data_IF_533204565929
#
_entry.id   IF_533204565929
#
_cell.length_a   1.000
_cell.length_b   1.000
_cell.length_c   1.000
_cell.angle_alpha   90.00
_cell.angle_beta   90.00
_cell.angle_gamma   90.00
#
_symmetry.space_group_name_H-M   'P 1'
#
loop_
_entity.id
_entity.type
_entity.pdbx_description
1 polymer ?
#
# COMPACT_ATOMS: atom_id res chain seq x y z
N UNK A 1 -9.88 -2.69 2.30
CA UNK A 1 -10.08 -3.53 0.97
C UNK A 1 -10.28 -2.97 -0.20
N UNK A 2 -11.50 -2.23 -0.05
CA UNK A 2 -11.95 -1.42 -1.13
C UNK A 2 -10.98 -0.23 -2.07
N UNK A 3 -9.94 0.63 -1.18
CA UNK A 3 -8.77 1.18 -1.37
C UNK A 3 -7.99 0.18 -2.87
N UNK A 4 -7.06 -0.68 -1.55
CA UNK A 4 -5.89 -1.62 -2.06
C UNK A 4 -6.37 -2.87 -3.39
N UNK A 5 -7.71 -2.58 -3.58
CA UNK A 5 -8.50 -3.48 -4.81
C UNK A 5 -8.26 -1.88 -5.47
N UNK A 6 -8.73 -0.76 -5.56
CA UNK A 6 -9.07 0.24 -6.30
C UNK A 6 -10.61 0.19 -6.60
N UNK A 7 -11.42 -0.59 -5.88
CA UNK A 7 -12.68 -0.41 -5.99
C UNK A 7 -13.68 0.47 -5.30
N UNK A 8 -14.99 0.50 -5.76
CA UNK A 8 -16.05 1.33 -5.15
C UNK A 8 -16.51 1.05 -4.38
N UNK A 9 -17.29 1.19 -3.07
CA UNK A 9 -18.70 0.57 -2.37
C UNK A 9 -19.57 0.02 -3.24
N UNK A 10 -19.73 0.65 -4.35
CA UNK A 10 -21.15 0.92 -4.85
C UNK A 10 -20.64 -0.60 -6.09
N UNK A 11 -19.35 -1.01 -5.98
CA UNK A 11 -18.91 -2.08 -7.34
C UNK A 11 -19.81 -3.50 -6.76
N UNK A 12 -20.10 -4.32 -7.81
CA UNK A 12 -20.76 -5.41 -7.67
C UNK A 12 -19.92 -6.25 -7.54
N UNK A 13 -19.77 -7.81 -7.73
CA UNK A 13 -19.13 -8.71 -7.20
C UNK A 13 -18.11 -8.87 -8.44
N UNK A 14 -18.76 -9.07 -9.86
CA UNK A 14 -18.00 -8.91 -11.14
C UNK A 14 -17.30 -7.82 -11.19
N UNK A 15 -17.47 -6.26 -10.69
CA UNK A 15 -16.79 -5.49 -10.33
C UNK A 15 -15.37 -5.38 -9.63
N UNK A 16 -16.01 -6.17 -8.62
CA UNK A 16 -14.78 -6.21 -7.70
C UNK A 16 -13.61 -7.34 -7.75
N UNK A 17 -14.19 -8.25 -8.88
CA UNK A 17 -13.39 -9.32 -9.79
C UNK A 17 -12.28 -8.72 -10.51
N UNK A 18 -13.08 -8.01 -11.30
CA UNK A 18 -12.32 -7.37 -12.05
C UNK A 18 -11.04 -5.95 -11.57
N UNK A 19 -11.50 -5.83 -10.94
CA UNK A 19 -10.87 -4.65 -9.90
C UNK A 19 -9.49 -5.46 -9.61
N UNK A 20 -9.81 -6.58 -9.05
CA UNK A 20 -8.42 -7.84 -8.17
C UNK A 20 -7.81 -8.24 -9.21
N UNK A 21 -8.45 -8.39 -10.98
CA UNK A 21 -7.78 -8.97 -11.84
C UNK A 21 -6.44 -8.18 -12.36
N UNK A 22 -7.43 -6.46 -12.76
CA UNK A 22 -6.25 -5.65 -13.12
C UNK A 22 -5.40 -5.07 -12.11
N UNK A 23 -5.13 -5.38 -10.85
CA UNK A 23 -4.50 -4.97 -9.78
C UNK A 23 -3.03 -6.71 -9.67
N UNK A 24 -3.70 -7.54 -10.40
CA UNK A 24 -2.73 -8.63 -10.43
C UNK A 24 -2.02 -8.72 -11.47
N UNK A 25 -2.51 -8.20 -12.86
CA UNK A 25 -2.15 -7.80 -14.42
C UNK A 25 -1.43 -6.77 -14.01
N UNK A 26 -0.97 -5.91 -13.31
CA UNK A 26 -0.22 -4.99 -12.83
C UNK A 26 0.26 -4.90 -11.86
N UNK A 27 1.45 -6.27 -11.40
CA UNK A 27 2.22 -5.53 -10.27
C UNK A 27 3.34 -4.88 -10.52
N UNK A 28 3.62 -4.24 -9.64
CA UNK A 28 4.85 -3.18 -9.23
C UNK A 28 6.28 -3.74 -10.55
N UNK A 29 6.58 -2.42 -10.96
CA UNK A 29 7.82 -2.66 -11.73
C UNK A 29 9.13 -2.37 -10.61
N UNK A 30 8.48 -2.09 -9.74
CA UNK A 30 9.90 -1.20 -8.59
C UNK A 30 10.18 -3.17 -8.04
N UNK A 31 11.60 -2.59 -7.92
CA UNK A 31 12.20 -4.19 -7.22
C UNK A 31 12.20 -4.28 -5.87
N UNK A 32 10.78 -4.63 -5.63
CA UNK A 32 10.30 -5.79 -4.71
C UNK A 32 10.65 -7.06 -4.59
N UNK A 33 10.94 -7.66 -3.62
CA UNK A 33 11.31 -8.96 -3.41
C UNK A 33 9.88 -10.00 -4.29
N UNK A 34 10.13 -11.70 -4.44
CA UNK A 34 8.92 -12.24 -4.95
C UNK A 34 8.29 -12.43 -3.43
N UNK A 35 8.92 -12.73 -2.54
CA UNK A 35 8.08 -12.55 -1.01
C UNK A 35 6.80 -11.46 -0.90
N UNK A 36 7.51 -10.34 -1.15
CA UNK A 36 7.00 -9.32 -1.12
C UNK A 36 5.11 -8.99 -2.13
N UNK A 37 5.99 -9.27 -3.40
CA UNK A 37 4.61 -9.50 -4.73
C UNK A 37 4.38 -11.00 -4.27
N UNK A 38 4.64 -11.83 -3.71
CA UNK A 38 3.55 -12.81 -3.30
C UNK A 38 2.45 -12.25 -2.22
N UNK A 39 2.96 -12.12 -1.40
CA UNK A 39 2.07 -11.34 0.32
C UNK A 39 1.01 -9.87 -0.73
N UNK A 40 1.51 -9.50 -1.38
CA UNK A 40 0.44 -8.34 -2.23
C UNK A 40 -1.11 -9.26 -2.64
N UNK A 41 -0.39 -10.35 -3.43
CA UNK A 41 -1.28 -10.85 -4.25
C UNK A 41 -2.32 -11.55 -3.09
N UNK A 42 -1.37 -12.41 -1.96
CA UNK A 42 -2.14 -12.79 -1.59
C UNK A 42 -3.32 -11.95 -0.69
N UNK A 43 -2.73 -10.65 -0.45
CA UNK A 43 -3.75 -9.91 0.75
C UNK A 43 -4.53 -9.29 -0.29
N UNK A 44 -5.12 -8.87 -2.08
CA UNK A 44 -5.70 -8.67 -2.74
C UNK A 44 -6.44 -9.43 -3.03
N UNK A 45 -6.32 -10.79 -3.30
CA UNK A 45 -7.39 -11.97 -3.21
C UNK A 45 -8.00 -12.35 -1.68
N UNK A 46 -7.67 -11.88 -0.80
CA UNK A 46 -8.36 -11.92 0.70
C UNK A 46 -9.39 -10.52 0.52
N UNK A 47 -9.02 -9.60 -0.06
CA UNK A 47 -9.82 -8.32 -0.62
C UNK A 47 -11.07 -9.09 -1.58
N UNK A 48 -10.42 -9.64 -2.53
CA UNK A 48 -11.61 -9.65 -3.62
C UNK A 48 -12.63 -10.62 -3.06
N UNK A 49 -11.97 -11.85 -1.68
CA UNK A 49 -12.78 -13.13 -1.62
C UNK A 49 -14.07 -12.16 -0.69
N UNK A 50 -13.59 -11.26 0.29
CA UNK A 50 -14.14 -10.85 1.36
C UNK A 50 -15.02 -9.89 0.74
N UNK A 51 -15.02 -9.14 -0.48
CA UNK A 51 -16.09 -8.23 -1.17
C UNK A 51 -16.49 -8.50 -2.58
N UNK A 52 -16.48 -9.38 -2.67
CA UNK A 52 -17.28 -10.03 -3.66
C UNK A 52 -18.11 -11.37 -2.74
N UNK A 53 -18.38 -11.78 -1.72
CA UNK A 53 -19.29 -12.25 -0.90
C UNK A 53 -20.21 -11.29 -0.34
N UNK A 54 -21.65 -11.42 -0.62
CA UNK A 54 -22.68 -10.65 0.08
C UNK A 54 -22.38 -10.78 1.36
N UNK A 55 -22.52 -11.60 2.33
CA UNK A 55 -22.36 -11.93 3.56
C UNK A 55 -20.72 -11.15 4.33
N UNK A 56 -19.98 -11.68 4.30
CA UNK A 56 -18.74 -11.10 4.09
C UNK A 56 -18.59 -9.56 4.56
N UNK A 57 -18.93 -9.11 2.88
CA UNK A 57 -18.77 -7.77 2.74
C UNK A 57 -19.52 -6.71 3.68
N UNK A 58 -20.94 -7.71 3.62
CA UNK A 58 -21.82 -6.86 5.16
C UNK A 58 -21.19 -6.67 6.23
N UNK A 59 -20.31 -7.77 6.43
CA UNK A 59 -19.76 -7.54 8.02
C UNK A 59 -19.00 -6.92 8.26
N UNK A 60 -17.80 -6.72 7.20
CA UNK A 60 -16.84 -5.56 6.42
C UNK A 60 -17.43 -4.30 6.30
N UNK A 61 -18.22 -4.28 5.93
CA UNK A 61 -19.07 -3.01 5.57
C UNK A 61 -19.23 -2.38 7.09
N UNK A 62 -19.70 -3.34 7.86
CA UNK A 62 -20.68 -2.97 9.29
C UNK A 62 -19.56 -2.28 10.20
N UNK A 63 -18.25 -2.85 10.32
CA UNK A 63 -17.12 -2.94 10.89
C UNK A 63 -16.56 -1.40 10.47
N UNK A 64 -16.32 -0.99 9.71
CA UNK A 64 -16.04 0.08 8.48
C UNK A 64 -16.90 1.03 9.35
N UNK A 65 -18.52 0.94 9.21
CA UNK A 65 -19.39 1.87 9.83
C UNK A 65 -18.66 2.24 11.78
N UNK A 66 -18.90 1.06 11.98
CA UNK A 66 -18.62 1.23 13.86
C UNK A 66 -17.00 1.75 13.93
N UNK A 67 -15.85 1.83 13.01
CA UNK A 67 -14.56 1.96 13.26
C UNK A 67 -14.05 0.95 14.24
N UNK A 68 -14.62 -0.42 14.13
CA UNK A 68 -14.24 -1.44 14.77
C UNK A 68 -13.01 -2.13 13.92
N UNK A 69 -12.93 -2.16 12.97
CA UNK A 69 -11.60 -2.86 11.77
C UNK A 69 -10.02 -2.49 12.43
N UNK A 70 -10.14 -3.56 13.04
CA UNK A 70 -8.53 -3.87 13.16
C UNK A 70 -7.53 -5.02 12.92
N UNK A 71 -7.52 -4.75 11.40
CA UNK A 71 -7.01 -5.71 10.32
C UNK A 71 -5.34 -6.08 11.39
N UNK A 72 -5.14 -6.71 11.77
CA UNK A 72 -3.84 -7.77 12.06
C UNK A 72 -3.17 -8.03 10.94
N UNK A 73 -2.21 -7.68 10.43
CA UNK A 73 -1.16 -8.26 9.24
C UNK A 73 -0.13 -8.87 9.95
N UNK A 74 0.00 -10.30 9.17
CA UNK A 74 0.77 -11.31 9.34
C UNK A 74 1.67 -10.55 9.05
N UNK A 75 3.18 -10.94 10.09
CA UNK A 75 4.47 -10.47 10.05
C UNK A 75 5.31 -10.34 8.73
N UNK A 76 4.86 -11.67 7.97
CA UNK A 76 5.93 -12.37 6.93
C UNK A 76 4.77 -11.01 5.62
N UNK A 77 4.13 -10.90 5.98
CA UNK A 77 2.87 -10.22 5.05
C UNK A 77 3.02 -9.01 4.75
N UNK A 78 4.14 -8.22 5.82
CA UNK A 78 4.02 -6.57 5.82
C UNK A 78 4.99 -6.00 4.73
N UNK A 79 5.75 -6.65 3.89
CA UNK A 79 6.24 -5.63 3.01
C UNK A 79 5.36 -5.87 1.91
N UNK A 80 3.87 -6.65 1.50
CA UNK A 80 3.41 -6.90 0.63
C UNK A 80 1.93 -5.58 1.07
N UNK A 81 2.00 -5.72 2.62
CA UNK A 81 0.62 -4.57 2.81
C UNK A 81 1.50 -3.47 2.62
N UNK A 82 2.61 -2.96 3.02
CA UNK A 82 2.95 -1.41 3.00
C UNK A 82 3.52 -1.27 0.99
N UNK A 83 3.62 -2.35 0.37
CA UNK A 83 3.31 -1.80 -1.11
C UNK A 83 1.98 -1.44 -1.41
N UNK A 84 0.65 -2.69 -1.45
CA UNK A 84 -0.42 -1.74 -1.78
C UNK A 84 -0.50 -0.53 -0.67
N UNK A 85 -0.50 -0.12 0.24
CA UNK A 85 -0.45 0.98 0.82
C UNK A 85 0.27 2.05 -0.15
N UNK A 86 1.55 1.81 -0.36
CA UNK A 86 2.04 2.66 -1.23
C UNK A 86 1.25 3.06 -2.83
N UNK A 87 0.47 2.09 -3.82
CA UNK A 87 -0.40 1.95 -4.63
C UNK A 87 -1.36 2.63 -4.47
N UNK A 88 -1.87 2.40 -3.37
CA UNK A 88 -3.00 3.44 -2.95
C UNK A 88 -3.19 4.53 -2.52
N UNK A 89 -1.83 5.16 -2.63
CA UNK A 89 -1.37 6.64 -2.19
C UNK A 89 -1.47 6.84 -0.77
N UNK A 90 -1.32 5.93 0.20
CA UNK A 90 -1.27 6.03 1.46
C UNK A 90 0.05 6.62 1.69
N UNK A 91 0.76 7.67 1.58
CA UNK A 91 2.25 7.77 1.44
C UNK A 91 2.24 8.24 2.98
N UNK A 92 1.49 8.79 4.01
CA UNK A 92 1.96 8.97 5.32
C UNK A 92 1.39 7.76 6.02
N UNK A 93 1.05 6.60 5.83
CA UNK A 93 0.75 5.74 6.42
C UNK A 93 2.14 4.51 6.19
N UNK A 94 2.46 4.60 5.17
CA UNK A 94 3.75 3.71 4.72
C UNK A 94 4.56 4.35 5.26
N UNK A 95 5.01 5.69 5.50
CA UNK A 95 6.05 6.49 5.98
C UNK A 95 6.32 6.01 7.46
N UNK A 96 5.28 6.13 8.06
CA UNK A 96 4.57 6.28 9.54
C UNK A 96 4.90 4.32 9.94
N UNK A 97 4.47 3.64 9.37
CA UNK A 97 4.81 2.13 9.61
C UNK A 97 6.21 1.96 8.83
N UNK A 98 6.78 2.20 7.77
CA UNK A 98 8.34 1.95 7.28
C UNK A 98 9.29 2.71 8.72
N UNK A 99 8.74 3.72 9.22
CA UNK A 99 9.91 4.95 9.99
C UNK A 99 10.19 3.70 11.59
N UNK A 100 8.86 3.07 11.93
CA UNK A 100 8.85 2.23 13.09
C UNK A 100 9.13 0.36 12.86
N UNK A 101 9.47 0.30 11.76
CA UNK A 101 9.81 -1.06 11.25
C UNK A 101 11.39 -1.01 11.07
N UNK A 102 11.80 0.04 10.55
CA UNK A 102 13.18 0.54 11.26
C UNK A 102 14.09 0.48 11.85
N UNK A 103 13.30 0.85 12.89
CA UNK A 103 14.19 0.43 14.67
C UNK A 103 13.99 -1.40 14.89
N UNK A 104 13.26 -1.96 13.96
CA UNK A 104 12.97 -3.75 14.03
C UNK A 104 14.56 -4.18 13.59
N UNK A 105 14.56 -5.70 14.20
CA UNK A 105 16.12 -6.46 13.46
C UNK A 105 15.47 -6.82 12.12
N UNK A 106 15.44 -6.30 11.00
CA UNK A 106 14.70 -7.01 9.86
C UNK A 106 15.42 -7.50 8.90
N UNK A 107 15.05 -8.93 8.15
CA UNK A 107 16.37 -9.41 7.12
C UNK A 107 16.57 -8.57 6.15
N UNK A 108 17.53 -8.45 5.52
CA UNK A 108 17.92 -8.05 4.43
C UNK A 108 17.38 -7.43 3.14
N UNK A 109 15.96 -9.05 2.85
CA UNK A 109 15.02 -8.71 1.63
C UNK A 109 14.39 -8.07 2.17
N UNK A 110 13.31 -8.02 3.30
CA UNK A 110 12.27 -7.19 4.18
C UNK A 110 13.07 -5.86 4.09
N UNK A 111 13.93 -5.49 5.10
CA UNK A 111 14.31 -4.32 4.93
C UNK A 111 14.59 -3.22 3.96
N UNK A 112 14.66 -4.10 2.74
CA UNK A 112 14.98 -3.76 1.00
C UNK A 112 13.23 -2.83 0.99
N UNK A 113 12.73 -4.22 0.88
CA UNK A 113 11.28 -3.74 0.30
C UNK A 113 10.63 -3.08 1.13
N UNK A 114 10.71 -2.67 2.38
CA UNK A 114 10.24 -1.71 3.22
C UNK A 114 10.85 -0.48 3.07
N UNK A 115 11.97 -0.35 2.75
CA UNK A 115 12.49 1.24 2.45
C UNK A 115 12.24 1.34 0.86
N UNK A 116 12.13 0.49 -0.07
CA UNK A 116 11.52 1.07 -1.46
C UNK A 116 10.42 1.23 -1.24
N UNK A 117 9.45 0.73 -0.79
CA UNK A 117 7.86 1.69 -0.52
C UNK A 117 7.70 3.11 0.23
N UNK A 118 8.70 2.94 1.36
CA UNK A 118 9.50 4.31 2.11
C UNK A 118 9.78 5.42 0.67
N UNK A 119 10.32 5.20 -0.26
CA UNK A 119 10.91 5.95 -1.18
C UNK A 119 10.28 5.98 -2.08
N UNK A 120 9.36 5.62 -2.48
CA UNK A 120 8.21 5.71 -3.25
C UNK A 120 6.98 6.76 -2.90
N UNK A 121 6.78 6.45 -1.67
CA UNK A 121 5.43 7.07 -0.95
C UNK A 121 5.97 8.91 -0.82
N UNK A 122 7.66 8.63 -0.39
CA UNK A 122 8.51 10.00 -0.56
C UNK A 122 8.31 10.48 -2.24
N UNK A 123 7.84 10.09 -3.54
CA UNK A 123 7.81 10.59 -4.32
C UNK A 123 6.51 10.65 -4.80
N UNK A 124 5.56 9.76 -4.18
CA UNK A 124 4.52 10.16 -4.40
C UNK A 124 4.00 11.43 -3.83
N UNK A 125 5.02 12.01 -2.47
CA UNK A 125 4.35 13.40 -1.71
C UNK A 125 4.96 14.12 -2.57
N UNK A 126 6.20 14.32 -3.44
CA UNK A 126 7.03 14.81 -4.15
C UNK A 126 6.26 15.18 -5.20
N UNK A 127 5.56 14.45 -6.10
CA UNK A 127 4.56 14.43 -6.92
C UNK A 127 3.00 15.72 -6.48
N UNK A 128 2.69 14.86 -5.63
CA UNK A 128 1.81 15.71 -4.94
C UNK A 128 2.05 17.02 -5.12
N UNK A 129 3.21 17.92 -4.10
CA UNK A 129 3.26 19.08 -3.63
C UNK A 129 4.14 19.63 -4.97
N UNK A 130 4.69 19.40 -6.08
CA UNK A 130 4.71 19.82 -7.75
C UNK A 130 3.15 20.27 -8.23
N UNK A 131 2.38 19.45 -7.89
CA UNK A 131 0.78 19.34 -8.18
C UNK A 131 0.21 20.95 -7.75
N UNK A 132 0.59 21.43 -7.07
CA UNK A 132 0.21 22.72 -6.43
C UNK A 132 0.17 23.58 -7.15
N UNK A 133 -0.72 24.99 -6.79
CA UNK A 133 -0.59 26.16 -8.08
C UNK A 133 -0.53 27.13 -7.21
N UNK A 134 0.80 28.11 -6.27
CA UNK A 134 2.04 27.52 -7.10
C UNK A 134 2.56 26.39 -6.87
N UNK A 135 3.37 25.61 -7.30
CA UNK A 135 4.30 24.44 -6.86
C UNK A 135 5.38 24.69 -5.84
N UNK A 136 4.88 23.84 -4.69
CA UNK A 136 5.72 23.79 -3.44
C UNK A 136 7.60 22.95 -3.78
N UNK A 137 8.33 24.12 -4.42
CA UNK A 137 9.57 23.61 -4.57
C UNK A 137 10.56 22.85 -3.83
N UNK A 138 10.45 23.51 -2.73
CA UNK A 138 11.01 23.49 -1.36
C UNK A 138 10.81 21.69 -0.87
N UNK A 139 9.40 21.95 -0.74
CA UNK A 139 8.33 20.45 0.13
C UNK A 139 8.97 19.24 -1.25
N UNK A 140 8.90 19.23 -2.40
CA UNK A 140 9.14 18.67 -3.65
C UNK A 140 10.73 18.52 -3.07
N UNK A 141 11.53 18.96 -3.32
CA UNK A 141 13.06 18.53 -3.38
C UNK A 141 13.10 17.98 -1.78
N UNK A 142 13.05 18.36 -0.51
CA UNK A 142 13.09 17.79 0.19
C UNK A 142 12.58 16.53 0.64
N UNK A 143 11.44 16.31 -0.14
CA UNK A 143 10.94 14.83 -0.30
C UNK A 143 12.28 13.51 -0.87
N UNK A 144 12.36 13.98 -2.18
CA UNK A 144 13.20 13.57 -3.20
C UNK A 144 14.39 13.19 -2.33
N UNK A 145 15.10 14.51 -1.34
CA UNK A 145 16.38 13.69 -1.28
C UNK A 145 15.81 12.57 0.20
N UNK A 146 14.94 12.87 0.94
CA UNK A 146 14.65 11.56 1.76
C UNK A 146 14.67 10.05 1.19
N UNK A 147 14.04 10.23 -0.13
CA UNK A 147 13.98 9.50 -0.46
C UNK A 147 15.40 8.97 -1.06
N UNK A 148 16.18 9.41 -1.61
CA UNK A 148 17.67 8.96 -2.25
C UNK A 148 17.91 8.66 -1.01
N UNK A 149 18.71 9.50 0.34
CA UNK A 149 19.05 8.66 1.14
C UNK A 149 18.42 7.44 1.92
N UNK A 150 17.00 7.34 2.04
CA UNK A 150 16.88 5.85 2.04
C UNK A 150 17.58 4.71 1.27
N UNK A 151 17.25 4.99 0.26
CA UNK A 151 18.26 4.10 -1.04
C UNK A 151 19.30 3.96 -0.45
N UNK A 152 20.36 4.81 0.00
CA UNK A 152 21.73 4.55 0.25
C UNK A 152 22.02 3.91 1.47
N UNK A 153 21.30 3.77 2.63
CA UNK A 153 20.73 2.55 3.60
C UNK A 153 21.11 1.44 3.72
#
# INVERSE_FOLDING_TARGET
FYKVLGAETHFLGDGIRRAFEARCSTPPLDGFSNDALLSRRQILQAACDTLSSPALRGDYNQALVDDALLTQVPWDKVPGALCLLQESGEAEVVLQVGNRLLHERLSKPFKRDVVLAMALAYVDRSRDAMALNPPDLISSCDALERALKLLKE
#
